data_IF_183623234678
#
_entry.id   IF_183623234678
#
_cell.length_a   1.000
_cell.length_b   1.000
_cell.length_c   1.000
_cell.angle_alpha   90.00
_cell.angle_beta   90.00
_cell.angle_gamma   90.00
#
_symmetry.space_group_name_H-M   'P 1'
#
loop_
_entity.id
_entity.type
_entity.pdbx_description
1 polymer ?
#
# COMPACT_ATOMS: atom_id res chain seq x y z
N UNK A 1 -18.38 1.77 -8.55
CA UNK A 1 -17.42 1.02 -8.27
C UNK A 1 -16.42 1.46 -7.50
N UNK A 2 -15.61 1.54 -6.43
CA UNK A 2 -14.45 1.92 -5.64
C UNK A 2 -13.15 2.47 -6.61
N UNK A 3 -12.95 3.55 -6.76
CA UNK A 3 -11.67 4.07 -7.40
C UNK A 3 -10.45 3.25 -6.21
N UNK A 4 -9.75 2.59 -7.23
CA UNK A 4 -7.85 2.33 -6.09
C UNK A 4 -6.88 2.70 -6.83
N UNK A 5 -6.36 3.83 -6.61
CA UNK A 5 -5.25 4.81 -6.98
C UNK A 5 -4.14 3.97 -6.80
N UNK A 6 -3.03 3.33 -7.88
CA UNK A 6 -1.92 2.91 -8.16
C UNK A 6 -1.18 3.88 -7.85
N UNK A 7 -0.01 4.01 -6.88
CA UNK A 7 1.07 5.39 -7.16
C UNK A 7 2.12 4.44 -7.50
N UNK A 8 2.20 4.70 -8.78
CA UNK A 8 3.73 4.35 -9.46
C UNK A 8 4.71 4.80 -10.00
N UNK A 9 6.14 4.11 -9.45
CA UNK A 9 7.44 5.16 -9.98
C UNK A 9 8.13 4.47 -10.89
N UNK A 10 8.36 4.00 -12.46
CA UNK A 10 9.11 3.19 -12.68
C UNK A 10 9.25 1.79 -12.45
N UNK A 11 8.07 1.05 -12.43
CA UNK A 11 7.48 -0.33 -11.97
C UNK A 11 6.83 -0.51 -12.63
N UNK A 12 6.85 -1.44 -13.86
CA UNK A 12 6.08 -2.10 -14.75
C UNK A 12 5.23 -3.30 -14.01
N UNK A 13 6.13 -4.22 -13.99
CA UNK A 13 6.07 -5.66 -12.94
C UNK A 13 4.43 -5.88 -12.04
N UNK A 14 5.28 -5.15 -11.03
CA UNK A 14 4.66 -4.79 -10.09
C UNK A 14 3.19 -4.01 -9.99
N UNK A 15 2.80 -3.06 -10.78
CA UNK A 15 2.10 -2.35 -11.20
C UNK A 15 1.04 -3.23 -12.38
N UNK A 16 1.32 -3.41 -13.38
CA UNK A 16 0.73 -4.32 -13.99
C UNK A 16 -0.23 -5.42 -13.41
N UNK A 17 0.68 -6.13 -12.92
CA UNK A 17 0.09 -7.01 -11.96
C UNK A 17 -0.64 -6.97 -10.60
N UNK A 18 -0.92 -5.97 -9.62
CA UNK A 18 -1.55 -5.00 -9.22
C UNK A 18 -2.76 -4.46 -9.64
N UNK A 19 -2.76 -3.78 -10.77
CA UNK A 19 -3.97 -3.37 -11.22
C UNK A 19 -4.81 -4.80 -11.70
N UNK A 20 -4.23 -5.64 -12.24
CA UNK A 20 -5.18 -7.15 -12.54
C UNK A 20 -5.77 -7.62 -11.73
N UNK A 21 -4.72 -7.63 -10.41
CA UNK A 21 -5.65 -8.12 -9.37
C UNK A 21 -6.57 -7.16 -8.54
N UNK A 22 -6.53 -5.89 -8.53
CA UNK A 22 -7.54 -4.36 -8.54
C UNK A 22 -8.61 -5.24 -9.29
N UNK A 23 -8.43 -5.41 -10.73
CA UNK A 23 -9.88 -5.02 -11.39
C UNK A 23 -10.62 -6.40 -11.35
N UNK A 24 -9.92 -7.65 -10.53
CA UNK A 24 -10.39 -9.07 -10.33
C UNK A 24 -11.69 -8.84 -9.24
N UNK A 25 -11.30 -7.75 -8.30
CA UNK A 25 -12.13 -7.49 -7.13
C UNK A 25 -13.55 -7.30 -7.31
N UNK A 26 -14.53 -7.63 -6.31
CA UNK A 26 -15.99 -6.95 -6.49
C UNK A 26 -15.48 -5.21 -6.21
N UNK A 27 -16.45 -4.86 -7.01
CA UNK A 27 -16.75 -2.95 -7.01
C UNK A 27 -15.55 -2.40 -6.84
N UNK A 28 -14.26 -3.07 -7.28
CA UNK A 28 -12.68 -1.98 -7.45
C UNK A 28 -12.96 -1.41 -9.48
N UNK A 29 -11.71 -0.68 -9.28
CA UNK A 29 -11.71 -0.54 -10.39
C UNK A 29 -9.92 0.14 -9.85
N UNK A 30 -8.92 -0.26 -10.72
CA UNK A 30 -7.76 0.53 -10.73
C UNK A 30 -7.76 1.83 -11.66
N UNK A 31 -7.03 2.89 -10.92
CA UNK A 31 -6.15 4.09 -11.44
C UNK A 31 -4.85 4.08 -11.39
N UNK A 32 -4.30 4.08 -12.27
CA UNK A 32 -2.50 4.62 -12.32
C UNK A 32 -2.42 5.84 -11.99
N UNK A 33 -2.14 6.11 -11.22
CA UNK A 33 -1.08 7.61 -10.85
C UNK A 33 0.75 7.80 -11.00
N UNK A 34 0.80 7.71 -12.18
CA UNK A 34 2.41 7.63 -12.76
C UNK A 34 3.25 8.49 -12.29
N UNK A 35 3.80 8.76 -11.08
CA UNK A 35 4.29 9.67 -10.81
C UNK A 35 5.66 10.34 -11.47
N UNK A 36 5.61 10.42 -12.49
CA UNK A 36 6.66 10.69 -13.92
C UNK A 36 7.76 9.87 -13.65
N UNK A 37 7.21 8.79 -14.46
CA UNK A 37 8.13 7.30 -14.81
C UNK A 37 8.97 7.73 -15.88
N UNK A 38 10.29 7.41 -15.35
CA UNK A 38 11.02 7.38 -16.99
C UNK A 38 11.68 5.96 -17.88
N UNK A 39 10.86 5.08 -16.89
CA UNK A 39 11.28 3.33 -17.55
C UNK A 39 10.71 3.48 -18.74
N UNK A 40 11.42 2.97 -19.81
CA UNK A 40 10.81 2.55 -21.40
C UNK A 40 9.92 1.58 -21.21
N UNK A 41 10.30 -0.01 -20.90
CA UNK A 41 9.25 -0.48 -20.65
C UNK A 41 7.98 -0.19 -20.16
N UNK A 42 7.70 0.58 -18.57
CA UNK A 42 6.07 0.67 -18.14
C UNK A 42 5.84 2.21 -19.42
N UNK A 43 6.59 3.14 -19.84
CA UNK A 43 5.88 3.58 -20.89
C UNK A 43 4.94 3.42 -22.15
N UNK A 44 5.78 2.08 -22.95
CA UNK A 44 5.76 1.53 -23.68
C UNK A 44 4.14 0.29 -23.36
N UNK A 45 4.10 -0.14 -22.19
CA UNK A 45 3.14 -0.46 -21.90
C UNK A 45 1.55 0.23 -21.36
N UNK A 46 1.54 1.52 -21.40
CA UNK A 46 1.08 2.32 -20.82
C UNK A 46 0.25 2.51 -22.14
N UNK A 47 0.78 2.63 -23.70
CA UNK A 47 0.40 2.85 -24.98
C UNK A 47 -0.86 1.69 -25.06
N UNK A 48 -0.95 0.80 -24.50
CA UNK A 48 -2.12 -0.29 -24.33
C UNK A 48 -2.50 -0.86 -23.50
N UNK A 49 -2.26 0.09 -22.10
CA UNK A 49 -3.02 -0.34 -20.86
C UNK A 49 -4.47 -0.20 -20.61
N UNK A 50 -5.08 -1.13 -20.19
CA UNK A 50 -6.46 -0.76 -20.11
C UNK A 50 -7.11 -0.35 -18.97
N UNK A 51 -6.49 -0.29 -18.45
CA UNK A 51 -6.38 1.18 -17.48
C UNK A 51 -6.00 2.35 -17.36
N UNK A 52 -7.17 3.25 -16.62
CA UNK A 52 -6.70 4.44 -16.75
C UNK A 52 -5.45 5.03 -16.32
N UNK A 53 -5.02 6.56 -16.77
CA UNK A 53 -3.52 6.28 -16.54
C UNK A 53 -3.55 7.71 -16.10
N UNK A 54 -3.22 8.24 -15.25
CA UNK A 54 -2.89 9.95 -15.02
C UNK A 54 -1.46 10.07 -14.75
N UNK A 55 -0.82 10.85 -15.63
CA UNK A 55 1.09 10.85 -15.90
C UNK A 55 1.10 12.46 -15.37
N UNK A 56 1.87 12.32 -13.85
CA UNK A 56 2.25 13.27 -13.53
C UNK A 56 3.69 14.24 -14.16
N UNK A 57 3.87 15.57 -13.93
CA UNK A 57 4.82 16.01 -15.08
C UNK A 57 6.24 16.11 -13.57
N UNK A 58 6.36 15.27 -12.51
CA UNK A 58 7.15 15.21 -11.19
C UNK A 58 6.67 14.22 -10.47
N UNK A 59 7.77 13.98 -9.91
CA UNK A 59 7.54 13.00 -8.53
C UNK A 59 7.22 13.56 -7.18
N UNK A 60 6.01 13.33 -7.23
CA UNK A 60 5.60 13.91 -6.36
C UNK A 60 5.20 13.39 -4.76
N UNK A 61 6.34 11.80 -4.98
CA UNK A 61 6.72 10.99 -4.07
C UNK A 61 5.02 10.05 -3.37
N UNK A 62 5.09 9.89 -2.49
CA UNK A 62 3.83 8.76 -1.83
C UNK A 62 2.89 9.13 -1.55
N UNK A 63 2.77 10.05 -1.17
CA UNK A 63 1.00 11.48 -1.68
C UNK A 63 1.08 11.96 -2.48
N UNK A 64 1.70 11.26 -3.90
CA UNK A 64 1.13 11.71 -5.41
C UNK A 64 -0.51 11.39 -5.36
N UNK A 65 -1.13 10.69 -4.92
CA UNK A 65 -2.74 11.04 -5.31
C UNK A 65 -3.38 11.82 -4.54
N UNK A 66 -3.13 12.25 -3.36
CA UNK A 66 -3.71 13.66 -2.75
C UNK A 66 -3.40 14.81 -3.35
N UNK A 67 -2.12 14.52 -3.81
CA UNK A 67 -1.07 16.15 -3.88
C UNK A 67 -1.97 16.53 -5.70
N UNK A 68 -2.23 15.54 -6.22
CA UNK A 68 -2.42 16.15 -7.63
C UNK A 68 -4.34 15.91 -7.73
N UNK A 69 -4.96 15.70 -6.65
CA UNK A 69 -6.38 16.01 -6.26
C UNK A 69 -7.39 14.67 -7.41
N UNK A 70 -6.07 13.60 -8.01
CA UNK A 70 -7.20 12.61 -7.99
C UNK A 70 -8.33 11.98 -7.34
N UNK A 71 -7.64 11.62 -6.05
CA UNK A 71 -8.80 11.48 -4.70
C UNK A 71 -10.10 12.47 -4.33
N UNK A 72 -10.25 13.26 -5.08
CA UNK A 72 -11.12 14.52 -4.93
C UNK A 72 -12.03 14.07 -5.97
N UNK A 73 -11.56 13.07 -7.03
CA UNK A 73 -13.20 12.68 -7.89
C UNK A 73 -14.16 11.84 -7.50
N UNK A 74 -15.09 12.04 -8.24
CA UNK A 74 -16.40 11.81 -7.86
C UNK A 74 -16.26 10.07 -7.65
N UNK A 75 -17.14 9.48 -6.65
CA UNK A 75 -16.89 8.50 -6.18
C UNK A 75 -17.97 7.77 -5.35
N UNK A 76 -18.16 6.75 -5.37
CA UNK A 76 -19.29 5.89 -4.33
C UNK A 76 -19.02 6.21 -2.85
N UNK A 77 -18.53 7.36 -2.60
CA UNK A 77 -18.34 7.97 -1.19
C UNK A 77 -16.80 7.42 -0.51
N UNK A 78 -16.19 6.26 -1.14
CA UNK A 78 -15.18 5.52 -0.72
C UNK A 78 -14.05 5.71 -1.83
N UNK A 79 -12.84 6.09 -1.51
CA UNK A 79 -11.74 5.52 -2.16
C UNK A 79 -10.58 4.51 -1.76
N UNK A 80 -9.75 3.95 -2.25
CA UNK A 80 -8.35 3.37 -2.14
C UNK A 80 -7.29 3.76 -2.42
N UNK A 81 -6.21 4.26 -1.83
CA UNK A 81 -4.80 4.20 -2.51
C UNK A 81 -3.59 3.07 -1.89
N UNK A 82 -3.14 2.60 -3.11
CA UNK A 82 -1.87 1.93 -2.69
C UNK A 82 -0.67 2.38 -3.47
N UNK A 83 0.41 1.61 -2.73
CA UNK A 83 2.00 1.76 -3.82
C UNK A 83 1.74 0.75 -4.54
N UNK A 84 2.70 0.89 -5.64
CA UNK A 84 2.18 -0.28 -6.73
C UNK A 84 2.73 -1.93 -6.62
N UNK A 85 3.70 -2.29 -5.59
CA UNK A 85 4.36 -3.15 -5.22
C UNK A 85 3.89 -3.89 -4.10
N UNK A 86 2.42 -4.09 -4.14
CA UNK A 86 1.82 -4.96 -3.48
C UNK A 86 1.44 -5.88 -4.84
N UNK A 87 1.39 -7.58 -3.54
CA UNK A 87 0.50 -8.30 -4.33
C UNK A 87 -0.47 -9.09 -3.73
N UNK A 88 -1.80 -8.56 -4.36
CA UNK A 88 -2.61 -9.46 -3.63
C UNK A 88 -3.27 -11.25 -3.79
N UNK A 89 -2.26 -12.15 -4.21
CA UNK A 89 -2.42 -13.58 -4.47
C UNK A 89 -3.11 -14.02 -3.28
N UNK A 90 -4.27 -15.13 -3.62
CA UNK A 90 -5.19 -15.35 -2.81
C UNK A 90 -6.10 -14.76 -1.80
N UNK A 91 -6.07 -13.15 -2.49
CA UNK A 91 -7.15 -12.48 -1.47
C UNK A 91 -8.51 -12.49 -1.91
N UNK A 92 -9.33 -12.93 -1.14
CA UNK A 92 -11.13 -13.39 -1.89
C UNK A 92 -11.23 -11.49 -2.44
N UNK A 93 -12.29 -11.76 -3.11
CA UNK A 93 -12.85 -10.78 -4.24
C UNK A 93 -13.49 -9.97 -3.59
N UNK A 94 -14.04 -10.17 -2.57
CA UNK A 94 -14.96 -9.39 -1.65
C UNK A 94 -14.31 -8.36 -0.62
N UNK A 95 -12.57 -8.51 -1.08
CA UNK A 95 -12.51 -7.65 -0.16
C UNK A 95 -12.60 -5.67 0.15
N UNK A 96 -13.28 -5.64 -1.05
CA UNK A 96 -13.51 -4.23 -0.72
C UNK A 96 -14.78 -3.73 0.04
N UNK A 97 -15.59 -5.04 0.25
CA UNK A 97 -16.60 -4.98 1.24
C UNK A 97 -15.75 -4.55 2.88
N UNK A 98 -14.81 -6.03 2.66
CA UNK A 98 -13.97 -5.89 4.31
C UNK A 98 -13.58 -4.72 5.01
N UNK A 99 -12.91 -4.36 3.65
CA UNK A 99 -12.20 -2.42 4.27
C UNK A 99 -13.28 -1.52 4.23
N UNK A 100 -14.47 -1.78 3.83
CA UNK A 100 -15.54 -0.92 3.58
C UNK A 100 -16.59 -1.21 5.13
N UNK A 101 -16.48 -2.08 5.26
CA UNK A 101 -17.59 -2.27 6.50
C UNK A 101 -16.98 -1.50 8.03
N UNK A 102 -15.97 -1.49 8.27
CA UNK A 102 -15.79 -0.78 9.72
C UNK A 102 -15.72 0.56 9.67
N UNK A 103 -15.93 1.35 8.48
CA UNK A 103 -15.72 2.85 8.25
C UNK A 103 -17.38 3.26 7.95
N UNK A 104 -18.51 2.01 7.77
CA UNK A 104 -19.48 2.55 7.93
C UNK A 104 -20.53 2.19 8.68
N UNK A 105 -20.18 0.43 9.40
CA UNK A 105 -20.94 0.18 10.74
C UNK A 105 -20.09 0.47 12.06
N UNK A 106 -20.81 0.72 13.27
CA UNK A 106 -20.17 0.82 14.70
C UNK A 106 -20.67 -0.68 15.48
N UNK A 107 -19.73 -1.64 14.71
CA UNK A 107 -20.16 -3.33 15.29
C UNK A 107 -18.35 -2.93 16.19
N UNK A 108 -19.18 -3.70 17.56
CA UNK A 108 -17.95 -4.31 18.48
C UNK A 108 -16.40 -3.54 18.83
N UNK A 109 -16.43 -2.87 18.37
CA UNK A 109 -14.97 -1.92 18.77
C UNK A 109 -14.39 -1.41 17.21
N UNK A 110 -15.45 -1.27 16.26
CA UNK A 110 -15.09 -0.54 14.71
C UNK A 110 -15.22 0.86 15.43
N UNK A 111 -15.96 1.42 15.98
CA UNK A 111 -16.50 3.12 16.13
C UNK A 111 -15.39 3.77 16.29
N UNK A 112 -15.56 4.97 14.85
CA UNK A 112 -14.72 5.71 14.68
C UNK A 112 -13.72 5.85 13.63
N UNK A 113 -13.46 4.90 13.38
CA UNK A 113 -12.18 4.31 11.85
C UNK A 113 -12.11 5.08 11.43
N UNK A 114 -11.16 5.71 11.02
CA UNK A 114 -11.13 6.69 9.86
C UNK A 114 -10.69 5.64 8.75
N UNK A 115 -9.92 4.99 8.65
CA UNK A 115 -9.64 4.06 7.08
C UNK A 115 -9.18 3.17 7.70
N UNK A 116 -9.42 2.10 6.73
CA UNK A 116 -9.01 0.71 7.04
C UNK A 116 -8.16 0.16 5.90
N UNK A 117 -7.26 -0.95 5.63
CA UNK A 117 -6.08 -1.22 4.70
C UNK A 117 -5.90 -2.69 4.97
N UNK A 118 -4.93 -3.53 4.10
CA UNK A 118 -4.58 -4.51 4.00
C UNK A 118 -3.16 -5.10 5.07
N UNK A 119 -3.57 -6.18 5.92
CA UNK A 119 -2.02 -6.17 7.06
C UNK A 119 -0.78 -6.40 5.51
N UNK A 120 0.14 -6.90 5.69
CA UNK A 120 1.32 -7.02 5.41
C UNK A 120 1.45 -8.76 5.85
N UNK A 121 1.53 -9.37 4.68
CA UNK A 121 1.77 -11.16 5.24
C UNK A 121 3.11 -11.00 5.72
N UNK A 122 4.07 -11.80 7.06
CA UNK A 122 5.03 -11.88 6.88
C UNK A 122 5.35 -13.54 7.01
N UNK A 123 4.38 -14.39 7.32
CA UNK A 123 4.86 -15.64 7.42
C UNK A 123 4.95 -16.52 6.59
N UNK A 124 5.39 -16.03 5.57
CA UNK A 124 6.03 -16.64 3.83
C UNK A 124 7.21 -15.47 3.55
N UNK A 125 7.81 -14.95 4.36
CA UNK A 125 9.04 -14.27 3.83
C UNK A 125 10.44 -14.97 3.92
N UNK A 126 11.36 -14.62 3.11
CA UNK A 126 12.61 -15.36 3.08
C UNK A 126 12.80 -15.33 4.04
N UNK A 127 13.56 -15.99 4.77
CA UNK A 127 14.11 -16.53 5.78
C UNK A 127 15.65 -15.20 6.85
N UNK A 128 16.06 -14.98 5.42
CA UNK A 128 16.97 -13.86 6.31
C UNK A 128 16.40 -12.00 6.38
N UNK A 129 15.04 -12.05 6.32
CA UNK A 129 13.77 -11.00 6.34
C UNK A 129 13.64 -11.02 7.88
N UNK A 130 14.16 -11.14 8.68
CA UNK A 130 14.28 -10.95 9.92
C UNK A 130 13.78 -9.97 10.79
N UNK A 131 14.75 -8.52 10.21
CA UNK A 131 13.82 -7.52 10.11
C UNK A 131 12.96 -6.56 10.22
N UNK A 132 12.38 -6.94 8.77
CA UNK A 132 11.22 -6.72 8.13
C UNK A 132 10.18 -7.83 9.47
N UNK A 133 10.29 -8.79 9.18
CA UNK A 133 9.66 -9.71 10.52
C UNK A 133 9.34 -9.10 11.76
N UNK A 134 10.60 -8.80 12.28
CA UNK A 134 10.30 -8.10 14.16
C UNK A 134 9.48 -6.50 13.78
N UNK A 135 9.73 -5.85 12.70
CA UNK A 135 9.02 -4.79 12.72
C UNK A 135 7.72 -5.11 12.59
N UNK A 136 7.23 -5.70 11.27
CA UNK A 136 5.07 -5.67 11.07
C UNK A 136 4.89 -6.63 11.92
N UNK A 137 5.24 -7.61 12.64
CA UNK A 137 4.79 -8.44 13.96
C UNK A 137 4.12 -7.89 14.50
N UNK A 138 4.31 -6.48 14.87
CA UNK A 138 4.15 -5.34 16.42
C UNK A 138 2.59 -5.02 15.75
N UNK A 139 2.41 -5.23 14.25
CA UNK A 139 1.14 -4.66 13.82
C UNK A 139 -0.32 -5.82 13.78
N UNK A 140 0.44 -7.24 14.02
CA UNK A 140 -0.88 -8.09 14.23
C UNK A 140 -1.06 -8.45 16.16
N UNK A 141 -0.34 -7.49 16.68
CA UNK A 141 -0.71 -7.45 18.02
C UNK A 141 -1.88 -7.49 18.68
N UNK A 142 -2.90 -6.77 18.03
CA UNK A 142 -4.23 -6.32 18.40
C UNK A 142 -5.03 -6.73 17.76
N UNK A 143 -5.97 -8.08 17.62
CA UNK A 143 -6.69 -8.21 16.99
C UNK A 143 -7.89 -7.94 17.75
N UNK A 144 -9.27 -7.58 16.65
CA UNK A 144 -10.68 -7.28 17.08
C UNK A 144 -11.48 -7.88 16.55
N UNK A 145 -12.88 -8.34 16.46
CA UNK A 145 -13.64 -9.25 15.82
C UNK A 145 -12.91 -10.48 15.11
N UNK A 146 -12.43 -11.18 16.47
CA UNK A 146 -12.06 -12.54 16.02
C UNK A 146 -10.82 -12.81 15.05
N UNK A 147 -10.20 -11.93 15.52
CA UNK A 147 -9.01 -11.05 14.16
C UNK A 147 -9.25 -10.84 12.94
N UNK A 148 -10.28 -11.19 12.35
CA UNK A 148 -10.64 -10.00 11.31
C UNK A 148 -9.65 -9.14 10.71
N UNK A 149 -9.55 -8.19 12.15
CA UNK A 149 -9.02 -7.17 12.15
C UNK A 149 -8.22 -6.65 12.93
N UNK A 150 -6.85 -5.83 12.79
CA UNK A 150 -6.39 -5.30 13.55
C UNK A 150 -6.22 -4.37 13.84
N UNK A 151 -5.91 -3.58 15.29
CA UNK A 151 -5.50 -2.03 15.27
C UNK A 151 -4.53 -1.41 15.30
N UNK A 152 -4.11 -1.00 13.99
CA UNK A 152 -2.71 -0.66 14.18
C UNK A 152 -2.18 0.16 12.95
N UNK A 153 -1.28 0.74 12.92
CA UNK A 153 -1.15 2.25 11.97
C UNK A 153 -1.18 1.41 10.59
N UNK A 154 -1.30 2.43 9.50
CA UNK A 154 -1.79 2.29 7.80
C UNK A 154 -0.84 3.94 7.22
N UNK A 155 0.14 2.85 6.45
CA UNK A 155 0.55 3.45 5.45
C UNK A 155 -0.04 3.39 3.95
N UNK A 156 0.19 3.64 2.95
CA UNK A 156 -0.08 3.37 1.72
C UNK A 156 0.02 1.87 1.40
N UNK A 157 -0.56 1.47 1.58
CA UNK A 157 -0.59 0.02 1.79
C UNK A 157 -2.34 -0.93 1.43
N UNK A 158 -2.56 -0.24 0.36
CA UNK A 158 -3.87 -0.81 -0.24
C UNK A 158 -4.98 -0.31 1.28
N UNK A 159 -5.32 1.00 1.43
CA UNK A 159 -5.91 1.35 2.07
C UNK A 159 -7.04 2.13 1.88
N UNK A 160 -8.39 1.67 2.69
CA UNK A 160 -9.79 2.52 2.09
C UNK A 160 -10.01 3.54 2.71
N UNK A 161 -10.61 4.69 2.56
CA UNK A 161 -10.67 5.88 2.95
C UNK A 161 -12.18 6.51 2.94
N UNK A 162 -12.72 6.96 3.41
CA UNK A 162 -14.22 7.81 3.13
C UNK A 162 -13.67 8.95 2.65
N UNK A 163 -14.59 9.60 1.67
CA UNK A 163 -14.34 10.68 0.67
C UNK A 163 -14.35 11.84 1.29
N UNK A 164 -15.18 11.64 2.43
CA UNK A 164 -15.31 13.47 3.51
C UNK A 164 -13.51 13.24 4.24
N UNK A 165 -13.07 12.24 4.23
CA UNK A 165 -12.00 12.58 5.03
C UNK A 165 -11.47 13.66 4.75
N UNK A 166 -11.01 14.24 5.14
CA UNK A 166 -9.98 15.60 4.70
C UNK A 166 -8.10 14.96 5.05
N UNK A 167 -7.77 15.28 3.53
CA UNK A 167 -6.39 14.82 3.23
C UNK A 167 -5.36 15.05 4.22
N UNK A 168 -5.56 15.34 5.33
CA UNK A 168 -4.57 15.66 6.33
C UNK A 168 -5.07 14.85 7.34
N UNK A 169 -5.55 13.97 7.49
CA UNK A 169 -6.40 13.11 7.92
C UNK A 169 -5.81 11.73 7.44
N UNK A 170 -6.50 11.49 5.95
CA UNK A 170 -6.26 10.42 5.22
C UNK A 170 -4.46 10.03 5.03
N UNK A 171 -3.56 10.89 4.80
CA UNK A 171 -1.96 10.78 4.73
C UNK A 171 -1.45 11.05 5.88
N UNK A 172 -2.03 10.84 7.11
CA UNK A 172 -1.34 10.58 8.90
C UNK A 172 -1.11 8.90 9.05
N UNK A 173 -0.43 8.63 9.60
CA UNK A 173 0.01 7.00 9.30
C UNK A 173 -0.42 6.87 11.11
N UNK A 174 0.20 7.57 11.66
CA UNK A 174 -0.11 7.57 13.41
C UNK A 174 -1.31 8.90 14.11
N UNK A 175 -1.82 8.16 15.32
CA UNK A 175 -2.34 9.58 15.91
C UNK A 175 -4.24 9.43 15.47
N UNK A 176 -4.66 8.36 15.28
CA UNK A 176 -6.14 8.02 14.10
C UNK A 176 -6.33 6.23 14.41
N UNK A 177 -7.60 6.18 14.86
CA UNK A 177 -8.08 5.10 14.80
C UNK A 177 -8.35 4.35 13.44
N UNK A 178 -7.13 3.19 13.10
CA UNK A 178 -7.05 2.23 11.76
C UNK A 178 -7.27 1.17 11.90
N UNK A 179 -7.43 0.34 11.59
CA UNK A 179 -7.17 -0.77 11.71
C UNK A 179 -7.14 -1.27 9.76
N UNK A 180 -6.18 -3.12 10.17
CA UNK A 180 -5.67 -3.46 9.33
C UNK A 180 -6.33 -5.02 8.95
N UNK A 181 -6.73 -5.68 8.20
CA UNK A 181 -7.32 -6.64 7.75
C UNK A 181 -6.47 -8.02 8.33
N UNK A 182 -7.25 -8.83 8.45
CA UNK A 182 -6.71 -10.63 9.30
C UNK A 182 -6.72 -11.24 7.79
N UNK A 183 -6.19 -12.24 8.25
CA UNK A 183 -6.16 -13.47 6.96
C UNK A 183 -7.48 -14.09 7.10
N UNK A 184 -8.12 -14.18 5.59
CA UNK A 184 -7.03 -14.11 3.94
C UNK A 184 -7.29 -13.22 3.87
N UNK A 185 -7.17 -11.93 4.08
CA UNK A 185 -6.95 -10.40 3.58
C UNK A 185 -6.33 -9.81 3.60
N UNK A 186 -4.83 -10.44 2.98
CA UNK A 186 -2.95 -10.08 3.50
C UNK A 186 -2.44 -9.94 2.37
N UNK A 187 -1.99 -8.91 2.00
CA UNK A 187 -0.91 -8.41 0.84
C UNK A 187 0.57 -8.90 1.27
N UNK A 188 0.95 -9.44 0.08
CA UNK A 188 2.70 -9.20 0.35
C UNK A 188 3.07 -7.92 -0.32
N UNK A 189 4.17 -7.52 -0.01
CA UNK A 189 4.90 -6.51 0.00
C UNK A 189 5.88 -6.81 -1.08
N UNK A 190 6.05 -6.51 -2.29
CA UNK A 190 7.23 -7.41 -2.93
C UNK A 190 8.31 -6.94 -3.01
N UNK A 191 8.97 -5.44 -2.41
CA UNK A 191 10.18 -5.79 -1.95
C UNK A 191 10.86 -6.10 -0.89
N UNK A 192 10.05 -6.99 -0.79
CA UNK A 192 10.65 -7.74 0.87
C UNK A 192 11.05 -9.36 0.46
N UNK A 193 10.46 -9.81 -0.80
CA UNK A 193 10.91 -10.94 -1.08
C UNK A 193 11.99 -10.48 -2.53
N UNK A 194 12.63 -9.77 -2.12
CA UNK A 194 13.87 -9.24 -3.17
C UNK A 194 15.03 -9.62 -3.14
N UNK A 195 15.77 -10.34 -3.37
CA UNK A 195 17.67 -10.24 -3.41
C UNK A 195 17.91 -9.23 -4.12
N UNK A 196 18.67 -8.66 -2.83
CA UNK A 196 18.98 -7.27 -2.97
C UNK A 196 20.53 -8.07 -3.97
N UNK A 197 21.05 -8.59 -3.83
CA UNK A 197 22.28 -9.71 -4.15
C UNK A 197 21.98 -9.32 -5.97
N UNK A 198 20.97 -9.85 -6.38
CA UNK A 198 20.49 -9.97 -7.47
C UNK A 198 19.14 -9.36 -7.88
N UNK A 199 19.57 -8.27 -8.19
CA UNK A 199 18.05 -7.30 -8.53
C UNK A 199 17.82 -7.52 -9.92
N UNK A 200 16.95 -7.50 -10.65
CA UNK A 200 16.56 -7.58 -12.19
C UNK A 200 16.73 -5.96 -12.37
N UNK A 201 16.54 -5.81 -14.01
CA UNK A 201 17.00 -4.31 -14.55
C UNK A 201 15.76 -3.79 -14.15
N UNK A 202 14.73 -4.22 -13.95
CA UNK A 202 13.34 -2.90 -13.16
C UNK A 202 13.69 -2.69 -12.04
N UNK A 203 14.23 -3.73 -10.90
CA UNK A 203 14.38 -3.28 -9.87
C UNK A 203 15.63 -2.47 -9.68
N UNK A 204 17.08 -2.92 -10.39
CA UNK A 204 18.08 -1.57 -10.55
C UNK A 204 17.49 -0.57 -11.00
N UNK A 205 16.88 -0.32 -12.17
CA UNK A 205 16.60 1.30 -12.50
C UNK A 205 15.22 2.31 -11.70
N UNK A 206 14.62 1.66 -10.75
CA UNK A 206 14.02 1.55 -9.71
C UNK A 206 14.86 2.26 -8.53
N UNK A 207 15.40 1.62 -8.09
CA UNK A 207 16.39 2.09 -6.65
C UNK A 207 17.64 2.91 -7.22
N UNK A 208 18.13 2.83 -8.54
CA UNK A 208 19.06 4.16 -8.88
C UNK A 208 18.44 5.43 -9.34
N UNK A 209 17.47 5.79 -9.91
CA UNK A 209 16.30 6.67 -9.72
C UNK A 209 15.14 7.21 -8.65
N UNK A 210 14.88 6.35 -7.86
CA UNK A 210 14.12 6.16 -6.83
C UNK A 210 14.55 7.57 -5.76
N UNK A 211 13.61 8.35 -5.14
CA UNK A 211 13.83 9.74 -4.55
C UNK A 211 13.45 9.17 -3.12
N UNK A 212 14.04 10.20 -2.12
CA UNK A 212 14.18 9.91 -0.54
C UNK A 212 12.73 9.37 -0.53
N UNK A 213 11.89 9.60 -0.85
CA UNK A 213 10.62 9.16 -0.17
C UNK A 213 10.42 7.41 -0.09
N UNK A 214 11.28 6.73 -0.91
CA UNK A 214 11.54 5.48 -0.80
C UNK A 214 11.77 4.99 0.31
N UNK A 215 10.87 3.95 1.30
CA UNK A 215 11.87 3.67 2.81
C UNK A 215 12.67 2.81 2.65
N UNK A 216 12.70 1.67 1.76
CA UNK A 216 13.52 0.26 1.41
C UNK A 216 14.39 0.52 0.60
N UNK A 217 15.81 0.10 0.50
CA UNK A 217 17.39 0.34 -0.11
C UNK A 217 18.31 -1.21 0.08
N UNK A 218 17.87 -1.35 -1.09
CA UNK A 218 19.51 -2.75 -0.95
C UNK A 218 20.94 -1.66 -0.13
N UNK A 219 21.42 -2.53 0.77
CA UNK A 219 22.25 -2.33 1.63
C UNK A 219 22.81 -3.92 1.80
N UNK A 220 23.90 -3.70 1.24
CA UNK A 220 24.98 -4.65 1.05
C UNK A 220 23.64 -6.30 0.47
N UNK A 221 23.76 -7.18 1.23
CA UNK A 221 22.95 -8.52 0.91
C UNK A 221 21.63 -8.25 1.55
N UNK A 222 21.04 -7.15 2.09
CA UNK A 222 20.02 -6.59 2.79
C UNK A 222 19.37 -5.63 2.11
N UNK A 223 18.34 -5.43 2.42
CA UNK A 223 17.03 -4.51 2.09
C UNK A 223 16.92 -4.07 3.46
N UNK A 224 17.17 -2.42 3.83
CA UNK A 224 17.25 -1.81 5.08
C UNK A 224 16.08 -0.88 5.05
N UNK A 225 15.67 -0.47 5.91
CA UNK A 225 14.77 0.73 6.08
C UNK A 225 15.36 1.52 7.08
N UNK A 226 15.25 3.03 6.29
CA UNK A 226 15.64 3.96 7.38
C UNK A 226 15.48 4.30 8.70
N UNK A 227 14.10 3.65 9.05
CA UNK A 227 13.20 3.38 10.36
C UNK A 227 13.44 2.58 10.79
N UNK A 228 14.17 1.26 10.29
CA UNK A 228 15.32 0.69 10.84
C UNK A 228 16.45 0.63 11.81
N UNK A 229 17.02 1.33 10.81
CA UNK A 229 18.80 1.63 11.06
C UNK A 229 18.54 2.95 12.06
N UNK A 230 17.47 3.82 12.30
CA UNK A 230 18.06 5.07 13.08
C UNK A 230 17.63 4.33 14.62
N UNK A 231 17.36 3.07 15.09
CA UNK A 231 17.39 2.60 16.47
C UNK A 231 16.37 3.17 16.81
N UNK A 232 15.65 4.63 16.55
CA UNK A 232 14.54 5.09 17.01
C UNK A 232 13.08 4.15 16.87
N UNK A 233 13.19 2.96 16.97
CA UNK A 233 12.18 1.93 17.33
C UNK A 233 11.56 2.51 18.49
N UNK A 234 10.34 3.63 18.15
CA UNK A 234 10.02 4.45 19.38
C UNK A 234 8.55 3.48 19.35
N UNK A 235 8.71 2.45 20.43
CA UNK A 235 7.56 2.15 21.17
C UNK A 235 6.37 2.79 21.47
N UNK A 236 5.22 2.50 20.73
CA UNK A 236 4.01 3.61 21.03
C UNK A 236 3.93 3.97 22.19
N UNK A 237 4.15 5.37 22.88
CA UNK A 237 3.51 5.71 24.03
C UNK A 237 2.35 5.29 24.70
N UNK A 238 2.45 4.70 25.86
CA UNK A 238 1.20 4.15 26.12
C UNK A 238 -0.07 5.38 26.23
N UNK A 239 -0.90 5.59 25.97
CA UNK A 239 -2.26 6.50 25.99
C UNK A 239 -3.10 5.53 26.99
#
# INVERSE_FOLDING_TARGET
>A
MTPAYVNTFNRLTTTRRLCEQIAALDNAVPVIIDNASTWEPLLDWYQHCPFEVIRLSENMGHHAPWKCGATGRPNDGFYCVTDCDLDLDGVPSDLMEVLRAPLTSCVRGTCGIKKCGVSLRINDLPSWQTDVVNWERRFWRSPIVGGKYYRAPIDTTLCMYPASLPVSLATRVVGMPTLRTGEPYTARHMPWYLDPTNLDEENANYFATANDSNSWRPDGNKLTSRFCNSGRCHAPRRV
#
